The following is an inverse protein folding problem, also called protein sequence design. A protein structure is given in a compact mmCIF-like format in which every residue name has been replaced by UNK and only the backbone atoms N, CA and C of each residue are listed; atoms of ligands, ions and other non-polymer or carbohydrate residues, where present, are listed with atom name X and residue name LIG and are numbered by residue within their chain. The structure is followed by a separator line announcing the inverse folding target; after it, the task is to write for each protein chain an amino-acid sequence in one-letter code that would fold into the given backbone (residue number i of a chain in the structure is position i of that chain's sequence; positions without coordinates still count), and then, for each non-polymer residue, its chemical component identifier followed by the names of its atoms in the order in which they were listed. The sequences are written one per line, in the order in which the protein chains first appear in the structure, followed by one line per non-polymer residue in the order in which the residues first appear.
data_IF_895634638916
#
_entry.id   IF_895634638916
#
_cell.length_a   1.000
_cell.length_b   1.000
_cell.length_c   1.000
_cell.angle_alpha   90.00
_cell.angle_beta   90.00
_cell.angle_gamma   90.00
#
_symmetry.space_group_name_H-M   'P 1'
#
loop_
_entity.id
_entity.type
_entity.pdbx_description
1 polymer ?
#
# COMPACT_ATOMS: atom_id res chain seq x y z
N UNK A 1 0.01 -0.95 -2.42
CA UNK A 1 1.23 -1.65 -3.15
C UNK A 1 2.30 -0.53 -3.34
N UNK A 2 1.95 0.02 -3.38
CA UNK A 2 3.09 1.73 -4.01
C UNK A 2 3.38 2.07 -2.25
N UNK A 3 2.88 1.93 -1.53
CA UNK A 3 3.30 2.09 0.02
C UNK A 3 4.69 1.45 0.67
N UNK A 4 4.65 0.43 -0.04
CA UNK A 4 5.89 -0.84 0.46
C UNK A 4 7.13 -0.50 -0.29
N UNK A 5 7.00 0.16 -1.72
CA UNK A 5 7.75 0.59 -2.91
C UNK A 5 9.19 0.96 -2.28
N UNK A 6 8.88 2.07 -2.19
CA UNK A 6 10.28 2.88 -1.20
C UNK A 6 10.62 2.16 0.17
N UNK A 7 11.52 1.68 0.68
CA UNK A 7 12.10 1.02 1.61
C UNK A 7 11.40 1.92 2.88
N UNK A 8 11.52 3.23 2.66
CA UNK A 8 11.65 3.50 4.29
C UNK A 8 10.22 4.00 4.92
N UNK A 9 9.39 3.72 4.29
CA UNK A 9 7.71 4.10 3.80
C UNK A 9 7.46 5.22 4.39
N UNK A 10 8.60 6.28 4.28
CA UNK A 10 8.29 7.23 5.04
C UNK A 10 8.23 8.71 3.92
N UNK A 11 7.74 9.67 4.48
CA UNK A 11 7.87 10.91 3.15
C UNK A 11 9.26 11.78 2.72
N UNK A 12 8.92 12.42 1.70
CA UNK A 12 10.24 13.11 1.59
C UNK A 12 10.09 14.20 1.78
N UNK A 13 10.49 14.99 2.34
CA UNK A 13 10.63 16.55 3.11
C UNK A 13 11.95 17.03 2.28
N UNK A 14 11.12 18.71 2.12
CA UNK A 14 12.22 19.37 2.23
C UNK A 14 12.85 20.31 3.37
N UNK A 15 13.81 21.30 3.47
CA UNK A 15 14.70 21.93 4.17
C UNK A 15 13.99 22.62 5.64
N UNK A 16 12.43 22.90 5.65
CA UNK A 16 11.91 23.37 6.65
C UNK A 16 10.91 22.15 6.98
N UNK A 17 10.91 20.73 6.79
CA UNK A 17 10.36 19.86 7.24
C UNK A 17 9.20 19.41 6.62
N UNK A 18 8.44 20.56 5.72
CA UNK A 18 7.23 20.49 5.33
C UNK A 18 7.13 19.31 4.20
N UNK A 19 6.01 18.15 3.93
CA UNK A 19 6.03 17.67 3.11
C UNK A 19 5.80 17.51 1.35
N UNK A 20 7.02 16.73 0.86
CA UNK A 20 7.00 17.37 -0.49
C UNK A 20 6.13 16.17 -1.07
N UNK A 21 6.60 15.16 -1.12
CA UNK A 21 5.81 14.22 -1.53
C UNK A 21 6.15 12.78 -1.37
N UNK A 22 5.19 11.32 -1.39
CA UNK A 22 5.42 10.38 -1.33
C UNK A 22 6.54 9.53 -2.45
N UNK A 23 7.48 9.07 -1.95
CA UNK A 23 8.53 8.43 -2.96
C UNK A 23 7.88 7.04 -3.50
N UNK A 24 8.60 7.02 -4.80
CA UNK A 24 8.20 5.69 -5.53
C UNK A 24 9.22 5.59 -6.15
N UNK A 25 9.84 4.06 -5.70
CA UNK A 25 11.29 3.80 -6.45
C UNK A 25 11.09 2.37 -6.04
N UNK A 26 12.01 1.36 -6.96
CA UNK A 26 12.19 -0.22 -6.80
C UNK A 26 10.90 -0.89 -6.72
N UNK A 27 9.92 -0.13 -7.30
CA UNK A 27 8.65 -0.96 -7.46
C UNK A 27 8.43 -1.84 -7.91
N UNK A 28 9.06 -2.28 -9.34
CA UNK A 28 9.32 -3.94 -9.76
C UNK A 28 10.08 -4.68 -9.10
N UNK A 29 10.95 -3.88 -7.83
CA UNK A 29 11.60 -5.34 -7.54
C UNK A 29 11.07 -5.71 -6.24
N UNK A 30 10.50 -6.51 -6.00
CA UNK A 30 9.65 -7.80 -5.32
C UNK A 30 10.40 -8.16 -4.16
N UNK A 31 10.22 -8.39 -3.09
CA UNK A 31 10.97 -9.45 -2.45
C UNK A 31 10.58 -8.00 -0.83
N UNK A 32 12.08 -8.50 -0.05
CA UNK A 32 12.11 -7.94 1.63
C UNK A 32 12.09 -6.56 1.51
N UNK A 33 11.80 -5.96 2.37
CA UNK A 33 11.88 -4.61 3.01
C UNK A 33 11.92 -4.73 4.35
N UNK A 34 12.40 -3.69 4.93
CA UNK A 34 12.75 -3.30 6.11
C UNK A 34 12.38 -2.12 6.46
N UNK A 35 11.10 -1.60 7.58
CA UNK A 35 10.85 -0.53 7.83
C UNK A 35 10.40 -0.47 9.39
N UNK A 36 10.57 0.66 9.87
CA UNK A 36 10.21 1.06 10.91
C UNK A 36 8.47 1.21 10.98
N UNK A 37 7.99 0.15 12.05
CA UNK A 37 6.23 0.31 12.17
C UNK A 37 5.88 0.78 13.37
N UNK A 38 5.36 1.89 13.84
CA UNK A 38 5.42 2.21 15.53
C UNK A 38 6.13 2.13 16.43
N UNK A 39 7.39 2.33 15.56
CA UNK A 39 8.91 2.51 16.88
C UNK A 39 9.42 0.92 16.39
N UNK A 40 8.46 0.25 16.02
CA UNK A 40 9.41 -1.09 15.84
C UNK A 40 9.94 -1.57 14.54
N UNK A 41 11.12 -2.17 14.17
CA UNK A 41 11.50 -3.18 13.22
C UNK A 41 10.96 -4.18 12.54
N UNK A 42 10.22 -3.85 11.55
CA UNK A 42 9.22 -4.83 10.69
C UNK A 42 9.74 -4.99 9.79
N UNK A 43 9.62 -6.63 8.86
CA UNK A 43 9.96 -7.29 7.73
C UNK A 43 8.60 -7.06 7.21
N UNK A 44 8.17 -6.73 5.75
CA UNK A 44 7.94 -6.51 5.21
C UNK A 44 8.15 -6.93 3.79
N UNK A 45 6.58 -7.93 3.08
CA UNK A 45 7.53 -8.43 1.27
C UNK A 45 6.92 -7.48 0.29
N UNK A 46 7.49 -6.41 -0.43
CA UNK A 46 6.89 -5.74 -1.49
C UNK A 46 6.54 -6.73 -2.53
N UNK A 47 5.15 -7.02 -3.24
CA UNK A 47 4.52 -7.43 -4.39
C UNK A 47 4.52 -5.63 -5.26
N UNK A 48 4.03 -6.55 -6.54
CA UNK A 48 3.21 -5.59 -7.03
C UNK A 48 1.54 -5.50 -7.08
N UNK A 49 1.01 -4.82 -7.63
CA UNK A 49 -0.27 -4.95 -7.39
C UNK A 49 -0.86 -5.94 -8.95
N UNK A 50 -0.14 -5.92 -9.93
CA UNK A 50 -0.07 -6.83 -10.66
C UNK A 50 0.34 -8.65 -10.20
N UNK A 51 0.87 -8.45 -9.20
CA UNK A 51 1.68 -9.81 -8.70
C UNK A 51 0.19 -10.27 -7.78
N UNK A 52 0.05 -9.50 -6.87
CA UNK A 52 -1.34 -9.46 -6.08
C UNK A 52 -2.48 -10.41 -6.56
N UNK A 53 -3.04 -9.79 -7.82
CA UNK A 53 -3.95 -9.37 -8.59
C UNK A 53 -4.11 -10.94 -9.27
N UNK A 54 -3.15 -11.11 -10.34
CA UNK A 54 -3.05 -12.01 -11.37
C UNK A 54 -2.46 -13.69 -10.19
N UNK A 55 -2.01 -13.51 -8.94
CA UNK A 55 -1.84 -14.69 -8.11
C UNK A 55 -3.18 -15.37 -7.09
N UNK A 56 -4.37 -14.42 -7.36
CA UNK A 56 -5.51 -14.71 -7.40
C UNK A 56 -6.24 -15.44 -8.39
N UNK A 57 -5.82 -14.49 -9.16
CA UNK A 57 -6.44 -15.55 -10.49
C UNK A 57 -6.08 -16.59 -11.14
N UNK A 58 -4.55 -17.04 -11.25
CA UNK A 58 -4.22 -17.99 -11.49
C UNK A 58 -4.27 -19.23 -10.60
N UNK A 59 -4.48 -18.72 -9.11
CA UNK A 59 -4.84 -19.74 -8.15
C UNK A 59 -6.75 -20.12 -7.90
N UNK A 60 -7.42 -19.97 -9.34
CA UNK A 60 -8.92 -20.02 -9.53
C UNK A 60 -9.70 -19.63 -8.65
N UNK A 61 -9.20 -17.70 -7.84
CA UNK A 61 -10.16 -17.29 -7.46
C UNK A 61 -11.20 -16.37 -8.75
N UNK A 62 -11.86 -15.61 -8.29
CA UNK A 62 -12.69 -14.95 -8.82
C UNK A 62 -12.61 -13.26 -8.40
N UNK A 63 -12.40 -12.63 -8.84
CA UNK A 63 -11.82 -11.06 -8.05
C UNK A 63 -13.40 -10.42 -8.76
N UNK A 64 -13.84 -10.11 -7.13
CA UNK A 64 -14.97 -9.38 -7.18
C UNK A 64 -15.17 -7.55 -6.72
N UNK A 65 -14.06 -7.06 -6.32
CA UNK A 65 -13.96 -5.59 -5.64
C UNK A 65 -11.90 -6.08 -5.44
N UNK A 66 -11.75 -4.51 -5.83
CA UNK A 66 -10.30 -4.24 -5.24
C UNK A 66 -10.61 -2.60 -4.76
N UNK A 67 -10.16 -2.06 -3.71
CA UNK A 67 -10.44 -0.65 -3.29
C UNK A 67 -8.77 -0.57 -2.76
N UNK A 68 -8.23 0.83 -2.85
CA UNK A 68 -7.54 1.29 -2.17
C UNK A 68 -8.30 2.66 -1.54
N UNK A 69 -7.77 2.70 -0.09
CA UNK A 69 -9.48 2.92 0.55
C UNK A 69 -8.70 4.66 0.88
N UNK A 70 -9.62 5.70 1.08
CA UNK A 70 -8.94 6.93 1.08
C UNK A 70 -9.67 6.75 2.91
N UNK A 71 -9.20 7.92 3.60
CA UNK A 71 -9.71 8.47 5.00
C UNK A 71 -11.40 8.74 4.43
N UNK A 72 -12.24 8.46 5.43
CA UNK A 72 -13.41 8.93 5.69
C UNK A 72 -13.51 10.47 6.41
N UNK A 73 -14.19 11.56 5.53
CA UNK A 73 -14.50 12.59 6.06
C UNK A 73 -14.02 13.07 7.14
N UNK A 74 -14.85 12.20 8.06
CA UNK A 74 -14.62 12.80 9.90
C UNK A 74 -13.74 12.89 10.47
N UNK A 75 -12.99 12.08 9.94
CA UNK A 75 -11.12 11.63 10.10
C UNK A 75 -10.47 12.88 9.61
N UNK A 76 -10.99 13.58 8.61
CA UNK A 76 -10.11 15.05 8.50
C UNK A 76 -9.40 15.83 9.65
N UNK A 77 -9.78 16.07 10.53
CA UNK A 77 -9.46 16.48 11.41
C UNK A 77 -8.12 15.72 12.54
N UNK A 78 -8.17 14.62 12.28
CA UNK A 78 -6.98 13.73 12.83
C UNK A 78 -5.51 14.50 12.21
N UNK A 79 -4.57 14.25 13.02
CA UNK A 79 -3.24 15.12 12.62
C UNK A 79 -2.92 13.68 11.40
N UNK A 80 -2.03 14.46 10.25
CA UNK A 80 -1.73 13.20 9.38
C UNK A 80 -2.81 12.66 8.08
N UNK A 81 -3.97 12.80 8.71
CA UNK A 81 -5.32 11.82 8.05
C UNK A 81 -5.21 12.68 6.25
N UNK A 82 -4.99 14.11 6.27
CA UNK A 82 -5.19 14.69 5.05
C UNK A 82 -4.27 14.26 4.07
N UNK A 83 -2.63 14.24 4.68
CA UNK A 83 -1.77 13.65 3.85
C UNK A 83 -1.88 12.02 3.56
N UNK A 84 -3.17 11.12 3.79
CA UNK A 84 -3.05 10.12 3.26
C UNK A 84 -4.06 9.98 2.11
N UNK A 85 -4.59 11.19 1.39
CA UNK A 85 -4.65 11.23 0.56
C UNK A 85 -4.21 11.71 -0.50
N UNK A 86 -2.97 11.47 0.21
CA UNK A 86 -1.59 11.55 -1.32
C UNK A 86 -1.37 10.32 -1.92
N UNK A 87 -1.21 9.43 -1.12
CA UNK A 87 -1.00 7.89 -1.30
C UNK A 87 -1.60 7.13 -0.56
N UNK A 88 -1.87 5.51 -1.69
CA UNK A 88 -2.75 4.91 -0.91
C UNK A 88 -1.57 4.03 -0.10
N UNK A 89 -2.16 4.06 1.38
CA UNK A 89 -1.37 3.03 2.26
C UNK A 89 -1.80 1.57 1.65
N UNK A 90 -2.82 1.08 1.88
CA UNK A 90 -3.67 -0.23 1.67
C UNK A 90 -4.59 -0.48 0.30
N UNK A 91 -4.39 -1.59 0.33
CA UNK A 91 -5.54 -2.56 -0.93
C UNK A 91 -5.66 -3.39 -0.30
N UNK A 92 -7.17 -3.80 -0.36
CA UNK A 92 -8.52 -4.41 -0.08
C UNK A 92 -8.80 -5.43 -1.51
N UNK A 93 -9.15 -6.56 -1.37
CA UNK A 93 -9.04 -7.14 -2.39
C UNK A 93 -10.37 -8.37 -1.96
N UNK A 94 -11.70 -8.22 -2.23
CA UNK A 94 -12.67 -8.99 -2.21
C UNK A 94 -12.47 -10.54 -3.61
N UNK A 95 -12.59 -11.55 -3.21
CA UNK A 95 -12.08 -12.31 -4.07
C UNK A 95 -12.79 -13.54 -3.86
N UNK A 96 -13.81 -14.42 -4.05
CA UNK A 96 -14.19 -15.50 -3.90
C UNK A 96 -13.64 -16.84 -4.94
N UNK A 97 -13.39 -18.17 -4.19
CA UNK A 97 -12.98 -19.24 -4.65
C UNK A 97 -14.47 -19.47 -6.31
N UNK A 98 -13.83 -19.83 -7.45
CA UNK A 98 -14.26 -20.45 -8.41
C UNK A 98 -14.58 -21.64 -8.21
N UNK A 99 -15.83 -21.88 -7.98
CA UNK A 99 -16.41 -23.55 -8.04
C UNK A 99 -16.45 -23.49 -9.31
N UNK A 100 -16.36 -24.63 -10.24
CA UNK A 100 -16.45 -25.31 -11.29
C UNK A 100 -18.37 -26.22 -11.03
N UNK A 101 -18.92 -26.25 -11.71
CA UNK A 101 -20.10 -26.30 -11.28
C UNK A 101 -20.74 -27.16 -12.49
#
# INVERSE_FOLDING_TARGET
PVFTAYGTQDWHYNEKGEILHFPVDNYYYEGKRTAVFLGERVTKYHRTLTTYLNTLLSNGFIINHIVEPQPPEYMMDIPGMQDEMRRPMMLIVSANKKVDR
#
